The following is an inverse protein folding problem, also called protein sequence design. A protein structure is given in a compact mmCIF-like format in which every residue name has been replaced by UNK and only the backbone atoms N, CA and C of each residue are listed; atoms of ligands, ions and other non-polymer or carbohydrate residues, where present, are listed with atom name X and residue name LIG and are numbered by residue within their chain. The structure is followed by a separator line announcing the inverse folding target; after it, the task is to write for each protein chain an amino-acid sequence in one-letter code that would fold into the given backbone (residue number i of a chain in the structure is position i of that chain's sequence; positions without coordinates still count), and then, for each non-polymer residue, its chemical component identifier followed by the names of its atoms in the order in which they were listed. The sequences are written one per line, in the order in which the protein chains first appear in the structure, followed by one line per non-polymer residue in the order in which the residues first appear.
data_IF_468203742268
#
_entry.id   IF_468203742268
#
_cell.length_a   1.000
_cell.length_b   1.000
_cell.length_c   1.000
_cell.angle_alpha   90.00
_cell.angle_beta   90.00
_cell.angle_gamma   90.00
#
_symmetry.space_group_name_H-M   'P 1'
#
loop_
_entity.id
_entity.type
_entity.pdbx_description
1 polymer ?
#
# COMPACT_ATOMS: atom_id res chain seq x y z
N UNK A 1 -19.98 -5.92 26.05
CA UNK A 1 -18.98 -5.13 26.25
C UNK A 1 -18.28 -4.38 25.53
N UNK A 2 -17.82 -5.19 24.28
CA UNK A 2 -16.98 -4.60 23.44
C UNK A 2 -17.60 -3.74 22.34
N UNK A 3 -19.06 -4.18 22.12
CA UNK A 3 -20.02 -2.95 21.02
C UNK A 3 -20.17 -1.92 21.39
N UNK A 4 -20.01 -1.52 22.84
CA UNK A 4 -20.19 -0.37 23.67
C UNK A 4 -18.75 0.58 23.41
N UNK A 5 -18.08 -0.43 23.66
CA UNK A 5 -16.42 0.74 23.21
C UNK A 5 -16.87 1.68 22.01
N UNK A 6 -17.66 0.90 20.87
CA UNK A 6 -17.69 1.36 19.66
C UNK A 6 -18.28 2.43 19.57
N UNK A 7 -19.70 2.33 20.42
CA UNK A 7 -20.52 3.97 20.59
C UNK A 7 -19.83 4.77 21.65
N UNK A 8 -18.43 4.81 21.68
CA UNK A 8 -18.24 5.87 23.01
C UNK A 8 -17.78 7.20 21.59
N UNK A 9 -18.01 8.48 22.03
CA UNK A 9 -17.63 9.46 21.65
C UNK A 9 -16.20 9.27 20.90
N UNK A 10 -15.64 9.76 20.15
CA UNK A 10 -14.17 9.58 19.34
C UNK A 10 -13.07 10.34 20.22
N UNK A 11 -13.64 11.77 20.98
CA UNK A 11 -12.44 11.75 22.24
C UNK A 11 -11.97 10.94 22.96
N UNK A 12 -13.37 10.20 23.67
CA UNK A 12 -13.30 9.45 24.49
C UNK A 12 -12.39 8.08 24.01
N UNK A 13 -13.11 7.62 22.73
CA UNK A 13 -11.65 6.59 22.37
C UNK A 13 -10.37 6.91 22.13
N UNK A 14 -10.13 7.97 21.63
CA UNK A 14 -8.74 8.81 21.46
C UNK A 14 -8.02 8.54 22.99
N UNK A 15 -8.62 9.10 23.86
CA UNK A 15 -8.32 9.33 25.47
C UNK A 15 -7.71 7.69 26.06
N UNK A 16 -8.76 6.95 25.97
CA UNK A 16 -8.41 5.46 26.52
C UNK A 16 -7.41 4.84 25.24
N UNK A 17 -7.09 5.24 23.53
CA UNK A 17 -6.55 4.24 22.53
C UNK A 17 -5.91 3.45 23.64
N UNK A 18 -4.50 3.64 24.18
CA UNK A 18 -3.53 2.80 24.63
C UNK A 18 -3.77 1.88 25.84
N UNK A 19 -4.54 1.90 26.27
CA UNK A 19 -5.37 1.02 27.22
C UNK A 19 -6.33 0.32 26.44
N UNK A 20 -7.14 0.64 25.45
CA UNK A 20 -7.92 -0.28 24.85
C UNK A 20 -6.54 -1.26 23.60
N UNK A 21 -5.88 -0.80 23.14
CA UNK A 21 -4.76 -1.16 22.57
C UNK A 21 -3.88 -2.56 23.17
N UNK A 22 -3.56 -2.27 24.37
CA UNK A 22 -2.91 -2.79 25.06
C UNK A 22 -3.83 -3.87 25.64
N UNK A 23 -5.04 -3.92 25.92
CA UNK A 23 -6.13 -4.95 26.52
C UNK A 23 -5.99 -5.77 25.77
N UNK A 24 -6.83 -5.15 24.26
CA UNK A 24 -6.92 -6.23 23.18
C UNK A 24 -5.94 -7.02 22.72
N UNK A 25 -4.68 -6.46 22.93
CA UNK A 25 -3.34 -7.04 22.43
C UNK A 25 -3.11 -8.74 23.28
N UNK A 26 -3.52 -8.31 24.21
CA UNK A 26 -3.36 -9.42 25.87
C UNK A 26 -4.44 -10.31 25.71
N UNK A 27 -5.77 -9.61 25.26
CA UNK A 27 -6.71 -10.54 24.71
C UNK A 27 -6.56 -11.82 23.74
N UNK A 28 -6.13 -10.90 22.95
CA UNK A 28 -5.49 -11.57 21.08
C UNK A 28 -4.44 -12.73 21.20
N UNK A 29 -3.48 -12.11 22.17
CA UNK A 29 -2.56 -13.46 22.44
C UNK A 29 -3.21 -14.25 23.07
N UNK A 30 -3.87 -14.44 23.96
CA UNK A 30 -4.24 -15.30 25.20
C UNK A 30 -5.31 -16.38 24.27
N UNK A 31 -6.34 -15.82 23.24
CA UNK A 31 -7.40 -16.60 22.91
C UNK A 31 -7.83 -16.72 21.55
N UNK A 32 -6.73 -16.08 20.44
CA UNK A 32 -7.45 -16.08 19.00
C UNK A 32 -7.50 -17.19 18.60
N UNK A 33 -7.06 -18.47 19.13
CA UNK A 33 -6.91 -19.69 18.40
C UNK A 33 -8.32 -19.97 18.63
N UNK A 34 -9.18 -19.28 19.79
CA UNK A 34 -10.62 -19.96 19.89
C UNK A 34 -11.50 -18.73 19.85
N UNK A 35 -10.89 -18.15 19.04
CA UNK A 35 -11.94 -16.98 18.15
C UNK A 35 -12.61 -17.68 17.03
N UNK A 36 -13.91 -18.19 17.11
CA UNK A 36 -14.56 -18.93 16.06
C UNK A 36 -15.65 -18.27 15.28
N UNK A 37 -15.81 -16.94 15.58
CA UNK A 37 -17.10 -16.50 15.24
C UNK A 37 -16.55 -15.14 14.16
N UNK A 38 -17.04 -15.15 12.67
CA UNK A 38 -16.73 -13.61 11.66
C UNK A 38 -17.32 -12.18 12.70
N UNK A 39 -18.30 -12.49 13.32
CA UNK A 39 -18.79 -11.32 14.26
C UNK A 39 -18.01 -10.53 15.44
N UNK A 40 -17.16 -11.69 15.93
CA UNK A 40 -16.58 -11.23 16.57
C UNK A 40 -14.90 -10.80 16.26
N UNK A 41 -14.52 -11.46 15.11
CA UNK A 41 -13.41 -10.87 14.51
C UNK A 41 -13.72 -9.69 14.48
N UNK A 42 -14.80 -9.42 13.51
CA UNK A 42 -15.26 -8.17 13.20
C UNK A 42 -15.09 -6.89 14.04
N UNK A 43 -15.67 -7.29 15.00
CA UNK A 43 -15.76 -6.43 16.30
C UNK A 43 -14.33 -6.46 17.21
N UNK A 44 -13.11 -7.12 16.86
CA UNK A 44 -12.10 -7.13 17.17
C UNK A 44 -11.35 -6.27 16.20
N UNK A 45 -11.12 -6.13 14.73
CA UNK A 45 -10.77 -4.90 13.90
C UNK A 45 -11.17 -4.13 14.11
N UNK A 46 -12.78 -4.04 13.63
CA UNK A 46 -13.54 -2.58 13.90
C UNK A 46 -12.59 -1.76 15.62
N UNK A 47 -12.57 -2.49 16.41
CA UNK A 47 -11.61 -1.56 17.86
C UNK A 47 -10.36 -1.14 17.57
N UNK A 48 -9.64 -2.65 16.97
CA UNK A 48 -8.04 -2.46 16.00
C UNK A 48 -8.31 -1.40 15.50
N UNK A 49 -8.92 -1.22 14.69
CA UNK A 49 -9.22 0.01 13.20
C UNK A 49 -9.57 1.40 13.97
N UNK A 50 -10.41 1.55 14.71
CA UNK A 50 -10.71 2.83 15.92
C UNK A 50 -9.80 3.48 16.75
N UNK A 51 -8.58 2.23 17.52
CA UNK A 51 -7.83 2.75 18.17
C UNK A 51 -6.57 2.86 17.77
N UNK A 52 -6.26 2.26 16.40
CA UNK A 52 -4.88 2.56 16.19
C UNK A 52 -4.70 3.40 14.51
N UNK A 53 -5.65 3.42 13.89
CA UNK A 53 -5.91 3.78 12.92
C UNK A 53 -7.02 5.42 12.64
N UNK A 54 -7.55 5.59 14.14
CA UNK A 54 -8.70 6.68 14.17
C UNK A 54 -9.69 6.50 13.21
N UNK A 55 -9.79 5.28 12.93
CA UNK A 55 -11.29 5.06 11.60
C UNK A 55 -12.49 4.60 12.16
N UNK A 56 -13.31 6.25 12.62
CA UNK A 56 -14.58 6.15 13.46
C UNK A 56 -15.02 5.66 12.44
N UNK A 57 -16.75 5.29 12.43
CA UNK A 57 -17.54 4.77 11.44
C UNK A 57 -18.36 6.67 11.61
N UNK A 58 -18.65 6.87 10.46
CA UNK A 58 -19.29 7.93 10.62
C UNK A 58 -20.75 7.44 10.24
N UNK A 59 -21.60 8.22 10.91
CA UNK A 59 -23.10 7.53 11.26
C UNK A 59 -23.86 7.37 10.18
N UNK A 60 -23.37 7.32 8.59
CA UNK A 60 -24.07 7.57 7.30
C UNK A 60 -23.27 6.28 6.76
N UNK A 61 -22.57 5.18 7.20
CA UNK A 61 -22.20 4.03 6.25
C UNK A 61 -22.92 2.76 6.84
N UNK A 62 -23.69 2.51 6.18
CA UNK A 62 -24.72 1.36 6.02
C UNK A 62 -23.40 0.41 5.89
N UNK A 63 -23.83 -0.91 6.96
CA UNK A 63 -23.05 -2.34 6.73
C UNK A 63 -23.32 -3.04 5.89
N UNK A 64 -23.56 -2.96 5.06
CA UNK A 64 -24.30 -3.25 3.78
C UNK A 64 -23.32 -3.28 2.69
N UNK A 65 -21.94 -2.26 2.60
CA UNK A 65 -20.82 -2.18 1.27
C UNK A 65 -19.55 -2.84 1.75
N UNK A 66 -19.97 -3.62 3.04
CA UNK A 66 -18.19 -4.55 3.21
C UNK A 66 -18.70 -5.86 2.69
N UNK A 67 -19.95 -6.49 2.23
CA UNK A 67 -19.91 -7.75 1.90
C UNK A 67 -20.04 -7.85 -0.17
N UNK A 68 -20.40 -6.57 -0.49
CA UNK A 68 -20.40 -6.47 -2.10
C UNK A 68 -19.39 -6.16 -2.83
N UNK A 69 -18.60 -6.30 -3.65
CA UNK A 69 -17.79 -5.35 -4.61
C UNK A 69 -18.69 -4.65 -5.28
N UNK A 70 -18.84 -3.09 -5.10
CA UNK A 70 -19.67 -2.30 -6.15
C UNK A 70 -19.20 -3.03 -7.57
N UNK A 71 -20.72 -3.52 -7.97
CA UNK A 71 -20.96 -3.66 -9.70
C UNK A 71 -22.16 -2.81 -9.90
N UNK A 72 -21.49 -1.76 -10.86
CA UNK A 72 -22.69 -0.78 -11.78
C UNK A 72 -23.43 -0.47 -11.37
N UNK A 73 -23.63 1.04 -10.71
CA UNK A 73 -24.61 2.09 -11.10
C UNK A 73 -25.67 1.36 -12.28
N UNK A 74 -27.08 1.88 -11.40
CA UNK A 74 -28.51 1.16 -12.20
C UNK A 74 -28.62 2.38 -13.21
N UNK A 75 -29.02 2.34 -14.14
CA UNK A 75 -29.42 3.35 -15.53
C UNK A 75 -30.86 3.90 -14.95
N UNK A 76 -30.59 5.31 -15.17
CA UNK A 76 -32.15 6.10 -14.96
C UNK A 76 -33.02 5.95 -16.07
N UNK A 77 -34.14 6.03 -15.82
CA UNK A 77 -35.14 5.96 -16.59
C UNK A 77 -35.35 6.70 -17.23
N UNK A 78 -35.73 6.58 -19.09
CA UNK A 78 -36.08 6.63 -20.54
C UNK A 78 -37.57 7.29 -19.99
N UNK A 79 -37.80 8.70 -20.72
CA UNK A 79 -39.32 9.00 -20.96
C UNK A 79 -38.83 10.35 -22.44
N UNK A 80 -39.22 9.67 -23.28
CA UNK A 80 -40.08 10.83 -24.74
C UNK A 80 -39.38 11.58 -25.42
N UNK A 81 -39.70 11.72 -26.50
CA UNK A 81 -40.15 10.55 -27.73
C UNK A 81 -39.75 11.15 -28.78
N UNK A 82 -39.79 10.36 -29.68
CA UNK A 82 -38.65 9.73 -30.97
C UNK A 82 -39.32 11.05 -32.22
N UNK A 83 -38.41 11.31 -33.17
CA UNK A 83 -38.47 12.02 -34.69
C UNK A 83 -37.54 11.47 -35.14
N UNK A 84 -37.71 11.00 -36.49
CA UNK A 84 -37.34 9.69 -37.24
C UNK A 84 -35.76 10.49 -37.96
N UNK A 85 -35.17 9.06 -38.39
CA UNK A 85 -33.65 8.95 -38.91
C UNK A 85 -34.02 9.74 -40.50
N UNK A 86 -32.58 10.64 -40.40
CA UNK A 86 -31.74 10.83 -41.62
C UNK A 86 -30.46 10.47 -41.23
N UNK A 87 -29.69 9.42 -42.33
CA UNK A 87 -28.20 8.92 -42.30
C UNK A 87 -27.64 9.57 -42.88
N UNK A 88 -26.30 10.04 -42.49
CA UNK A 88 -25.74 10.74 -43.65
C UNK A 88 -24.28 9.37 -44.27
N UNK A 89 -23.97 9.76 -44.99
CA UNK A 89 -23.01 8.48 -46.07
C UNK A 89 -21.80 8.15 -45.83
N UNK A 90 -21.50 6.69 -46.16
CA UNK A 90 -20.39 5.99 -45.72
C UNK A 90 -18.85 6.55 -45.98
N UNK A 91 -18.76 6.93 -44.75
CA UNK A 91 -16.65 7.14 -44.42
C UNK A 91 -15.89 6.10 -43.86
N UNK A 92 -15.45 5.65 -44.75
CA UNK A 92 -14.16 4.62 -44.11
C UNK A 92 -14.10 5.07 -42.97
N UNK A 93 -14.35 3.50 -42.08
CA UNK A 93 -13.80 3.71 -40.41
C UNK A 93 -12.20 3.64 -40.69
N UNK A 94 -11.85 4.49 -40.39
CA UNK A 94 -10.06 4.76 -39.89
C UNK A 94 -10.61 4.77 -38.20
N UNK A 95 -9.85 3.96 -37.89
CA UNK A 95 -9.66 3.21 -36.36
C UNK A 95 -9.26 4.43 -35.37
N UNK A 96 -10.17 4.89 -35.22
CA UNK A 96 -9.98 6.20 -33.94
C UNK A 96 -9.81 5.52 -32.66
N UNK A 97 -8.46 5.41 -32.43
CA UNK A 97 -7.99 5.09 -30.62
C UNK A 97 -8.51 5.83 -30.30
N UNK A 98 -9.53 6.13 -29.58
CA UNK A 98 -9.78 7.47 -28.38
C UNK A 98 -9.06 7.18 -27.41
N UNK A 99 -8.61 8.52 -27.12
CA UNK A 99 -7.36 8.60 -26.10
C UNK A 99 -8.73 8.58 -25.21
N UNK A 100 -8.99 7.81 -23.88
CA UNK A 100 -9.61 7.42 -23.03
C UNK A 100 -10.43 6.66 -22.71
N UNK A 101 -10.62 5.51 -22.72
CA UNK A 101 -11.68 4.41 -21.96
C UNK A 101 -11.43 4.92 -20.53
N UNK A 102 -12.50 4.94 -19.86
CA UNK A 102 -13.29 5.32 -18.99
C UNK A 102 -12.46 4.75 -17.28
N UNK A 103 -12.61 3.16 -17.56
CA UNK A 103 -11.06 2.36 -17.40
C UNK A 103 -10.67 2.67 -16.57
N UNK A 104 -9.33 3.52 -17.06
CA UNK A 104 -7.88 3.68 -16.70
C UNK A 104 -8.60 5.44 -16.18
N UNK A 105 -9.21 6.10 -15.80
CA UNK A 105 -9.51 7.48 -15.24
C UNK A 105 -9.44 7.43 -13.49
N UNK A 106 -8.82 5.87 -13.04
CA UNK A 106 -9.63 6.01 -11.60
C UNK A 106 -7.99 7.01 -11.19
N UNK A 107 -8.09 7.55 -9.84
CA UNK A 107 -7.00 8.37 -9.63
C UNK A 107 -5.95 7.78 -8.62
N UNK A 108 -5.51 8.32 -7.40
CA UNK A 108 -4.38 7.81 -6.89
C UNK A 108 -4.87 6.67 -5.86
N UNK A 109 -4.25 5.53 -5.23
CA UNK A 109 -4.67 4.49 -4.45
C UNK A 109 -4.65 5.08 -3.13
N UNK A 110 -5.90 5.04 -2.80
CA UNK A 110 -6.46 5.58 -1.30
C UNK A 110 -6.82 4.64 -0.49
N UNK A 111 -6.09 3.76 0.24
CA UNK A 111 -6.77 2.44 1.17
C UNK A 111 -7.85 2.92 2.16
N UNK A 112 -8.02 4.03 2.49
CA UNK A 112 -8.76 4.35 3.91
C UNK A 112 -8.77 5.95 3.79
N UNK A 113 -10.31 6.39 3.29
CA UNK A 113 -10.14 7.77 3.35
C UNK A 113 -10.53 8.60 4.71
N UNK A 114 -10.16 9.74 5.19
CA UNK A 114 -10.87 10.51 6.47
C UNK A 114 -10.33 10.06 7.51
N UNK A 115 -8.96 9.31 7.60
CA UNK A 115 -8.74 9.17 8.67
C UNK A 115 -8.51 10.48 9.67
N UNK A 116 -8.91 9.84 11.40
CA UNK A 116 -8.41 11.14 12.33
C UNK A 116 -7.04 10.88 12.51
N UNK A 117 -6.42 12.03 13.66
CA UNK A 117 -5.64 11.49 14.27
C UNK A 117 -5.90 10.87 15.48
N UNK A 118 -4.60 9.94 15.11
CA UNK A 118 -4.14 8.78 15.83
C UNK A 118 -3.45 8.74 17.06
N UNK A 119 -3.22 8.30 18.55
CA UNK A 119 -2.20 8.07 19.36
C UNK A 119 -0.78 7.37 18.49
N UNK A 120 -0.07 7.44 19.10
CA UNK A 120 1.23 6.75 18.26
C UNK A 120 1.67 5.44 18.92
N UNK A 121 1.09 5.30 20.48
CA UNK A 121 1.47 4.21 20.98
C UNK A 121 0.19 3.24 20.77
N UNK A 122 -0.76 3.58 20.48
CA UNK A 122 -1.91 2.91 20.60
C UNK A 122 -1.87 2.07 18.82
N UNK A 123 -1.43 3.02 17.92
CA UNK A 123 -1.26 2.22 16.59
C UNK A 123 -0.15 1.68 16.50
N UNK A 124 1.30 1.62 17.33
CA UNK A 124 2.23 0.97 17.45
C UNK A 124 2.27 -0.40 17.96
N UNK A 125 1.02 -0.36 19.33
CA UNK A 125 0.79 -1.62 19.88
C UNK A 125 -0.54 -2.55 19.25
N UNK A 126 -0.72 -1.63 18.27
CA UNK A 126 -1.97 -2.10 17.24
C UNK A 126 -1.11 -3.31 15.90
N UNK A 127 -0.52 -2.18 15.75
CA UNK A 127 0.74 -2.72 14.63
C UNK A 127 1.43 -4.06 14.80
N UNK A 128 1.91 -4.09 16.28
CA UNK A 128 2.64 -5.41 16.93
C UNK A 128 1.40 -6.50 17.19
N UNK A 129 0.24 -6.08 17.14
CA UNK A 129 -0.86 -7.18 17.45
C UNK A 129 -1.34 -7.94 16.05
N UNK A 130 -1.71 -7.12 14.95
CA UNK A 130 -1.50 -7.55 13.50
C UNK A 130 -0.30 -8.76 13.07
N UNK A 131 1.20 -7.86 13.63
CA UNK A 131 2.03 -9.19 13.43
C UNK A 131 2.11 -10.32 14.16
N UNK A 132 1.67 -10.02 14.84
CA UNK A 132 1.34 -11.46 16.18
C UNK A 132 0.02 -12.12 15.39
N UNK A 133 -1.22 -12.19 14.58
CA UNK A 133 -2.10 -12.68 14.29
C UNK A 133 -1.57 -13.11 13.00
N UNK A 134 -0.93 -12.24 12.12
CA UNK A 134 -0.36 -12.52 10.35
C UNK A 134 0.41 -13.59 10.07
N UNK A 135 1.45 -13.53 11.85
CA UNK A 135 2.65 -14.59 11.50
C UNK A 135 2.13 -16.16 11.21
N UNK A 136 3.00 -16.23 10.38
CA UNK A 136 2.64 -17.42 9.52
C UNK A 136 1.13 -17.96 9.37
N UNK A 137 0.38 -17.15 9.13
CA UNK A 137 -0.98 -16.93 8.81
C UNK A 137 -1.44 -18.35 9.77
N UNK A 138 -0.93 -18.39 10.85
CA UNK A 138 -1.44 -19.37 11.98
C UNK A 138 -2.82 -18.90 12.59
N UNK A 139 -3.14 -17.79 12.39
CA UNK A 139 -4.36 -16.95 12.87
C UNK A 139 -5.33 -16.75 12.23
N UNK A 140 -4.56 -17.07 10.75
CA UNK A 140 -5.87 -16.64 9.43
C UNK A 140 -6.65 -17.42 9.33
N UNK A 141 -8.04 -17.34 9.42
CA UNK A 141 -9.24 -18.56 9.00
C UNK A 141 -10.04 -17.64 7.61
N UNK A 142 -11.24 -18.27 6.87
CA UNK A 142 -12.02 -18.14 6.07
C UNK A 142 -12.69 -16.66 6.26
N UNK A 143 -13.19 -17.01 7.98
CA UNK A 143 -14.05 -16.22 8.62
C UNK A 143 -13.37 -14.91 9.07
N UNK A 144 -12.15 -14.40 9.16
CA UNK A 144 -11.48 -13.32 9.77
C UNK A 144 -9.98 -12.62 8.79
N UNK A 145 -10.11 -13.04 7.38
CA UNK A 145 -9.34 -12.68 6.21
C UNK A 145 -9.30 -11.95 5.81
N UNK A 146 -10.46 -11.89 5.21
CA UNK A 146 -10.86 -10.11 4.72
C UNK A 146 -10.71 -9.06 5.29
N UNK A 147 -11.14 -9.33 6.66
CA UNK A 147 -11.24 -8.39 7.79
C UNK A 147 -10.05 -7.85 8.39
N UNK A 148 -9.10 -8.65 8.58
CA UNK A 148 -7.77 -8.59 8.52
C UNK A 148 -6.92 -7.94 7.79
N UNK A 149 -7.69 -8.30 5.98
CA UNK A 149 -6.93 -7.39 5.25
C UNK A 149 -7.29 -5.90 5.12
N UNK A 150 -8.37 -6.16 5.40
CA UNK A 150 -8.89 -4.42 5.80
C UNK A 150 -8.37 -3.48 6.29
N UNK A 151 -8.47 -4.34 7.83
CA UNK A 151 -7.86 -3.48 9.33
C UNK A 151 -6.00 -3.83 8.60
N UNK A 152 -5.13 -4.16 8.23
CA UNK A 152 -4.40 -3.83 7.84
C UNK A 152 -4.12 -2.71 6.52
N UNK A 153 -4.89 -2.46 5.74
CA UNK A 153 -4.91 -1.69 4.52
C UNK A 153 -5.04 -0.01 5.77
N UNK A 154 -6.25 -0.18 6.41
CA UNK A 154 -6.09 1.31 7.57
C UNK A 154 -4.70 1.48 8.56
N UNK A 155 -4.17 0.64 8.73
CA UNK A 155 -2.90 0.60 9.55
C UNK A 155 -2.17 1.33 8.16
N UNK A 156 -1.96 0.54 7.46
CA UNK A 156 -0.95 0.83 6.55
C UNK A 156 -1.31 2.46 5.66
N UNK A 157 -2.33 2.65 5.38
CA UNK A 157 -2.46 4.52 5.35
C UNK A 157 -2.63 4.98 6.41
N UNK A 158 -2.80 5.02 7.74
CA UNK A 158 -2.61 5.49 9.25
C UNK A 158 -0.72 6.00 9.65
N UNK A 159 -0.15 4.55 8.92
CA UNK A 159 1.61 4.62 8.77
C UNK A 159 2.20 5.68 7.97
N UNK A 160 1.64 6.03 7.17
CA UNK A 160 1.84 6.74 5.43
C UNK A 160 2.50 8.11 6.21
N UNK A 161 3.70 8.32 5.37
CA UNK A 161 4.36 9.78 5.53
C UNK A 161 5.06 9.76 6.93
N UNK A 162 5.27 9.15 7.75
CA UNK A 162 5.84 9.24 8.90
C UNK A 162 5.01 8.84 10.08
N UNK A 163 3.74 8.39 9.92
CA UNK A 163 2.40 8.79 10.47
C UNK A 163 2.23 10.13 10.76
N UNK A 164 2.12 11.45 9.48
CA UNK A 164 2.29 12.62 9.35
C UNK A 164 0.71 12.45 10.17
N UNK A 165 -0.59 11.90 10.13
CA UNK A 165 -1.69 12.07 11.04
C UNK A 165 -2.00 11.60 12.68
N UNK A 166 -0.39 11.29 12.97
CA UNK A 166 -0.01 11.36 14.31
C UNK A 166 -0.23 12.26 15.53
N UNK A 167 -0.86 11.88 16.16
CA UNK A 167 -0.16 13.08 17.43
C UNK A 167 0.82 12.65 17.99
N UNK A 168 1.50 14.28 18.18
CA UNK A 168 2.61 14.54 18.81
C UNK A 168 2.61 13.52 19.96
N UNK A 169 3.86 13.14 20.67
CA UNK A 169 3.80 12.96 22.41
C UNK A 169 3.90 14.30 23.09
N UNK A 170 2.83 15.08 23.20
CA UNK A 170 2.97 16.03 24.18
C UNK A 170 1.38 16.86 24.55
N UNK A 171 1.09 15.63 25.36
CA UNK A 171 -0.28 16.41 26.01
C UNK A 171 -0.81 15.01 26.64
N UNK A 172 -0.29 14.38 27.12
CA UNK A 172 -1.33 13.65 27.94
C UNK A 172 -0.54 13.83 29.68
N UNK A 173 -0.40 14.83 29.68
CA UNK A 173 0.32 15.06 31.33
C UNK A 173 -1.28 14.38 32.21
N UNK A 174 -1.24 13.40 32.35
CA UNK A 174 -1.65 12.92 33.51
C UNK A 174 -1.29 13.03 34.56
N UNK A 175 -2.35 14.24 35.24
CA UNK A 175 -2.31 14.53 36.44
C UNK A 175 -3.05 14.07 37.17
N UNK A 176 -2.03 12.80 37.91
CA UNK A 176 -2.88 12.08 39.03
C UNK A 176 -3.45 12.83 39.76
N UNK A 177 -4.76 12.73 40.36
CA UNK A 177 -5.64 13.36 41.52
C UNK A 177 -4.81 13.25 42.69
N UNK A 178 -4.34 14.83 43.39
CA UNK A 178 -4.04 15.32 44.99
C UNK A 178 -4.65 17.01 45.18
N UNK A 179 -5.38 16.80 45.71
CA UNK A 179 -5.71 18.38 45.90
C UNK A 179 -5.10 18.26 47.51
N UNK A 180 -4.70 18.88 48.56
CA UNK A 180 -4.63 20.12 47.98
C UNK A 180 -3.44 21.00 48.96
N UNK A 181 -2.42 22.01 48.75
CA UNK A 181 -1.90 23.13 49.82
C UNK A 181 -0.23 22.77 50.49
N UNK A 182 -0.06 24.34 49.75
CA UNK A 182 1.22 24.54 51.05
C UNK A 182 2.60 24.72 50.20
N UNK A 183 2.87 25.55 49.28
CA UNK A 183 3.83 26.94 49.52
C UNK A 183 5.47 26.53 49.76
N UNK A 184 6.25 26.77 48.78
CA UNK A 184 7.30 27.73 49.39
C UNK A 184 8.44 27.11 49.42
N UNK A 185 9.73 26.87 49.15
CA UNK A 185 11.22 27.16 50.23
C UNK A 185 12.31 25.97 48.92
N UNK A 186 13.46 27.41 48.27
CA UNK A 186 14.58 26.16 48.00
C UNK A 186 15.27 25.59 48.94
N UNK A 187 15.65 24.77 48.60
CA UNK A 187 17.55 24.70 48.90
C UNK A 187 17.89 23.29 48.47
N UNK A 188 19.55 23.15 48.24
CA UNK A 188 20.06 22.23 48.22
C UNK A 188 20.37 21.22 49.51
N UNK A 189 20.71 19.77 48.88
CA UNK A 189 21.41 19.47 50.11
C UNK A 189 21.90 17.72 49.53
N UNK A 190 23.08 17.32 49.41
CA UNK A 190 23.33 15.86 49.35
C UNK A 190 23.30 14.97 50.47
N UNK A 191 22.98 13.85 50.58
CA UNK A 191 23.05 12.81 51.20
C UNK A 191 23.23 11.89 51.06
N UNK A 192 24.10 10.62 50.82
CA UNK A 192 24.73 9.94 50.53
C UNK A 192 23.68 8.45 51.92
N UNK A 193 23.49 7.16 51.25
CA UNK A 193 23.79 6.24 52.66
C UNK A 193 22.73 4.56 51.81
N UNK A 194 23.76 3.53 51.51
CA UNK A 194 23.84 2.25 52.06
C UNK A 194 22.52 1.46 51.58
N UNK A 195 22.65 0.58 50.59
CA UNK A 195 23.11 -0.75 50.46
C UNK A 195 21.87 -1.71 51.14
N UNK A 196 21.97 -2.85 50.07
CA UNK A 196 21.62 -4.09 50.42
C UNK A 196 22.25 -4.93 49.80
N UNK A 197 22.93 -6.18 50.18
CA UNK A 197 23.49 -7.05 49.57
C UNK A 197 23.15 -8.78 50.45
N UNK A 198 23.95 -9.41 48.96
CA UNK A 198 23.75 -10.29 49.88
C UNK A 198 24.26 -11.75 48.32
N UNK A 199 25.11 -12.21 48.97
CA UNK A 199 26.23 -12.58 48.36
C UNK A 199 26.40 -14.11 47.27
N UNK A 200 27.51 -14.79 46.98
CA UNK A 200 28.55 -15.48 46.74
C UNK A 200 28.28 -16.78 45.22
N UNK A 201 29.23 -16.61 44.38
CA UNK A 201 30.61 -16.69 44.52
C UNK A 201 31.41 -17.95 43.53
N UNK A 202 32.02 -17.81 43.22
CA UNK A 202 33.54 -18.72 42.59
C UNK A 202 34.46 -17.68 41.11
N UNK A 203 35.43 -17.33 41.53
CA UNK A 203 36.51 -17.62 41.48
C UNK A 203 37.20 -18.55 39.63
N UNK A 204 38.06 -17.78 39.42
CA UNK A 204 39.33 -16.97 40.15
C UNK A 204 40.27 -16.43 38.93
N UNK A 205 41.03 -15.37 39.90
CA UNK A 205 42.05 -14.42 39.13
C UNK A 205 43.03 -14.82 37.79
N UNK A 206 43.64 -14.11 37.16
CA UNK A 206 45.26 -12.99 36.94
C UNK A 206 44.71 -12.00 36.46
N UNK A 207 45.95 -11.01 36.38
CA UNK A 207 46.32 -9.90 36.07
C UNK A 207 47.06 -10.00 35.26
N UNK A 208 46.54 -8.93 34.17
CA UNK A 208 48.11 -7.53 33.95
C UNK A 208 48.27 -7.33 32.17
N UNK A 209 47.83 -5.96 31.83
CA UNK A 209 48.25 -4.94 31.23
C UNK A 209 48.68 -5.15 29.79
N UNK A 210 48.04 -4.64 29.08
CA UNK A 210 48.18 -3.82 28.08
C UNK A 210 47.52 -3.38 26.87
N UNK A 211 47.24 -2.04 26.54
CA UNK A 211 46.64 -1.39 25.26
C UNK A 211 45.87 -2.05 24.27
N UNK A 212 44.58 -1.69 23.93
CA UNK A 212 43.94 -1.16 22.94
C UNK A 212 42.76 -0.46 22.76
N UNK A 213 42.98 0.34 22.07
CA UNK A 213 41.50 0.93 21.46
C UNK A 213 40.14 -0.23 21.30
N UNK A 214 38.91 0.71 21.94
CA UNK A 214 37.60 0.11 21.72
C UNK A 214 36.69 1.24 22.52
N UNK A 215 36.55 2.18 21.07
CA UNK A 215 35.39 3.13 21.31
C UNK A 215 34.40 2.69 21.35
N UNK A 216 33.04 3.27 22.73
CA UNK A 216 32.21 3.93 22.49
C UNK A 216 31.28 2.92 21.12
N UNK A 217 30.37 2.28 21.85
CA UNK A 217 29.47 1.74 21.28
C UNK A 217 27.94 1.65 21.71
N UNK A 218 27.95 2.61 22.89
CA UNK A 218 26.78 2.71 23.98
C UNK A 218 26.45 3.71 24.41
N UNK A 219 27.15 5.07 24.02
CA UNK A 219 26.66 6.61 24.13
C UNK A 219 25.90 6.96 23.02
N UNK A 220 25.35 6.11 21.53
CA UNK A 220 24.83 7.03 20.71
C UNK A 220 23.09 6.65 20.78
N UNK A 221 22.76 6.43 21.93
CA UNK A 221 21.22 6.03 22.20
C UNK A 221 20.58 7.22 22.83
N UNK A 222 21.51 7.65 23.55
CA UNK A 222 20.86 8.63 24.66
C UNK A 222 21.19 10.28 24.25
N UNK A 223 21.17 10.25 22.81
CA UNK A 223 21.38 11.82 22.61
C UNK A 223 20.42 11.74 21.33
N UNK A 224 19.40 10.72 21.07
CA UNK A 224 18.56 10.90 19.78
C UNK A 224 16.91 11.27 20.29
N UNK A 225 16.33 12.78 19.72
CA UNK A 225 15.23 13.20 20.48
C UNK A 225 14.44 12.37 20.23
N UNK A 226 13.30 12.57 20.98
CA UNK A 226 11.76 11.71 21.29
C UNK A 226 11.49 12.06 19.45
N UNK A 227 11.36 12.75 18.87
CA UNK A 227 10.73 12.95 17.63
C UNK A 227 10.99 12.45 16.92
N UNK A 228 12.85 11.79 16.71
CA UNK A 228 13.62 10.92 15.89
C UNK A 228 13.00 9.35 16.30
N UNK A 229 13.12 9.50 17.86
CA UNK A 229 12.95 8.06 18.27
C UNK A 229 11.35 7.78 17.65
N UNK A 230 10.71 8.17 17.63
CA UNK A 230 8.94 7.95 17.24
C UNK A 230 9.49 7.99 15.49
N UNK A 231 9.72 8.74 14.80
CA UNK A 231 9.71 8.48 13.23
C UNK A 231 10.59 6.99 13.02
N UNK A 232 11.43 6.78 13.51
CA UNK A 232 12.25 5.44 13.73
C UNK A 232 11.36 4.41 13.92
N UNK A 233 10.44 4.48 15.17
CA UNK A 233 8.90 3.22 15.53
C UNK A 233 8.26 3.43 13.85
N UNK A 234 7.68 4.46 13.54
CA UNK A 234 7.17 4.56 12.07
C UNK A 234 7.52 3.87 11.08
N UNK A 235 9.04 3.81 10.71
CA UNK A 235 9.56 3.12 9.49
C UNK A 235 9.36 1.47 9.93
N UNK A 236 9.80 1.13 10.74
CA UNK A 236 9.76 -0.30 11.33
C UNK A 236 8.20 -0.39 11.30
N UNK A 237 7.26 0.21 11.92
CA UNK A 237 5.93 -0.51 12.36
C UNK A 237 5.47 -0.15 10.32
N UNK A 238 6.12 0.71 9.55
CA UNK A 238 5.78 0.33 7.62
C UNK A 238 6.23 -0.42 7.50
N UNK A 239 7.49 -1.04 7.96
CA UNK A 239 8.56 -2.27 7.37
C UNK A 239 7.29 -3.55 8.06
N UNK A 240 6.85 -3.68 8.56
CA UNK A 240 6.13 -4.80 9.08
C UNK A 240 4.88 -4.57 8.64
N UNK A 241 4.24 -4.01 8.29
CA UNK A 241 2.99 -3.87 7.48
C UNK A 241 3.07 -4.06 6.22
N UNK A 242 4.35 -3.83 5.60
CA UNK A 242 4.83 -4.26 4.55
C UNK A 242 4.94 -5.74 4.10
N UNK A 243 6.30 -6.08 5.05
CA UNK A 243 6.17 -7.87 5.16
C UNK A 243 5.15 -8.28 5.53
N UNK A 244 3.94 -7.98 6.05
CA UNK A 244 2.94 -9.00 6.47
C UNK A 244 1.75 -8.94 4.74
N UNK A 245 1.99 -7.74 4.43
CA UNK A 245 1.13 -7.83 3.44
C UNK A 245 2.00 -8.31 2.30
N UNK A 246 3.27 -8.75 1.74
CA UNK A 246 4.11 -9.52 0.78
C UNK A 246 4.00 -10.78 1.08
N UNK A 247 4.06 -11.32 2.46
CA UNK A 247 4.18 -12.67 2.79
C UNK A 247 2.40 -13.02 2.48
N UNK A 248 1.47 -12.60 2.96
CA UNK A 248 0.09 -12.81 2.78
C UNK A 248 -0.38 -12.81 1.23
N UNK A 249 0.18 -11.97 0.90
CA UNK A 249 0.16 -11.98 -1.25
C UNK A 249 0.60 -13.33 -1.98
N UNK A 250 1.55 -13.71 -1.10
CA UNK A 250 2.65 -14.79 -2.10
C UNK A 250 1.92 -15.97 -1.06
N UNK A 251 1.10 -16.05 -0.04
CA UNK A 251 0.56 -17.77 0.40
C UNK A 251 -1.03 -17.16 0.13
N UNK A 252 -1.46 -16.23 -0.05
CA UNK A 252 -2.90 -16.34 -0.75
C UNK A 252 -4.04 -17.70 -1.14
N UNK A 253 -2.86 -17.83 -2.01
CA UNK A 253 -3.75 -19.08 -3.24
C UNK A 253 -3.17 -20.22 -2.40
N UNK A 254 -2.16 -20.42 -1.77
CA UNK A 254 -1.94 -21.71 -1.06
C UNK A 254 -2.96 -21.94 0.38
N UNK A 255 -3.03 -20.65 1.28
CA UNK A 255 -4.12 -20.69 2.22
C UNK A 255 -5.46 -21.22 1.74
N UNK A 256 -6.39 -19.77 0.43
CA UNK A 256 -7.69 -20.35 -0.21
C UNK A 256 -7.61 -22.24 -0.49
N UNK A 257 -6.95 -22.36 -1.08
CA UNK A 257 -6.21 -23.62 -1.86
C UNK A 257 -6.76 -25.07 -0.47
N UNK A 258 -5.97 -24.67 0.99
CA UNK A 258 -6.18 -25.45 1.71
C UNK A 258 -7.64 -25.03 2.69
N UNK A 259 -8.03 -24.47 2.65
CA UNK A 259 -9.52 -24.27 2.54
C UNK A 259 -10.82 -24.80 2.10
N UNK A 260 -10.07 -24.74 0.94
CA UNK A 260 -11.50 -25.31 -0.27
C UNK A 260 -11.12 -26.83 -0.18
N UNK A 261 -9.94 -27.60 0.34
CA UNK A 261 -9.98 -28.92 0.05
C UNK A 261 -10.52 -29.49 1.59
N UNK A 262 -10.28 -28.53 2.90
CA UNK A 262 -11.07 -29.17 3.83
C UNK A 262 -12.41 -28.93 3.89
N UNK A 263 -13.12 -27.54 2.81
CA UNK A 263 -15.03 -27.54 3.16
C UNK A 263 -15.43 -28.31 1.76
N UNK A 264 -15.57 -29.67 1.80
CA UNK A 264 -15.91 -30.41 0.87
C UNK A 264 -17.09 -29.98 0.02
N UNK A 265 -18.21 -29.31 0.47
CA UNK A 265 -19.12 -28.99 0.30
C UNK A 265 -19.94 -28.46 -1.12
N UNK A 266 -19.00 -27.82 -1.47
CA UNK A 266 -19.58 -27.06 -2.76
C UNK A 266 -18.81 -27.55 -4.31
N UNK A 267 -18.82 -28.62 -4.25
CA UNK A 267 -18.78 -29.24 -6.16
C UNK A 267 -19.73 -29.23 -6.91
N UNK A 268 -19.49 -27.51 -7.59
CA UNK A 268 -20.77 -27.55 -9.03
C UNK A 268 -19.72 -26.00 -9.51
N UNK A 269 -19.37 -26.11 -10.71
CA UNK A 269 -18.61 -25.77 -12.13
C UNK A 269 -17.74 -24.40 -11.35
N UNK A 270 -17.83 -23.71 -10.35
CA UNK A 270 -17.35 -22.47 -9.57
C UNK A 270 -15.68 -22.57 -9.66
N UNK A 271 -14.53 -22.74 -10.82
CA UNK A 271 -13.62 -22.91 -11.12
C UNK A 271 -12.79 -21.10 -11.22
N UNK A 272 -13.81 -20.64 -12.00
CA UNK A 272 -13.51 -19.03 -12.88
C UNK A 272 -13.88 -18.21 -11.41
N UNK A 273 -15.09 -17.96 -10.64
CA UNK A 273 -15.72 -17.52 -10.02
C UNK A 273 -14.83 -17.52 -8.88
N UNK A 274 -14.19 -18.39 -7.99
CA UNK A 274 -13.32 -18.77 -7.11
C UNK A 274 -11.79 -18.13 -7.62
N UNK A 275 -11.85 -17.79 -9.05
CA UNK A 275 -10.10 -17.15 -8.98
C UNK A 275 -10.44 -15.77 -8.80
N UNK A 276 -11.95 -15.65 -9.85
CA UNK A 276 -12.00 -14.15 -9.82
C UNK A 276 -12.05 -14.07 -8.06
N UNK A 277 -12.59 -14.75 -7.01
CA UNK A 277 -12.87 -14.28 -5.91
C UNK A 277 -11.65 -14.07 -4.89
N UNK A 278 -10.40 -14.82 -5.26
CA UNK A 278 -9.19 -14.61 -4.43
C UNK A 278 -8.81 -13.30 -5.31
N UNK A 279 -8.55 -13.35 -6.71
CA UNK A 279 -8.44 -12.15 -7.41
C UNK A 279 -8.80 -10.73 -6.28
N UNK A 280 -10.49 -10.64 -6.25
CA UNK A 280 -10.72 -9.57 -5.85
C UNK A 280 -10.75 -8.95 -4.44
N UNK A 281 -11.07 -10.54 -3.45
CA UNK A 281 -11.13 -10.33 -2.03
C UNK A 281 -10.03 -10.31 -1.30
N UNK A 282 -8.66 -10.56 -1.93
CA UNK A 282 -7.62 -10.86 -1.23
C UNK A 282 -6.28 -10.55 -2.09
N UNK A 283 -5.93 -10.74 -3.52
CA UNK A 283 -4.19 -10.44 -4.00
C UNK A 283 -4.76 -8.71 -4.23
N UNK A 284 -5.38 -8.91 -4.64
CA UNK A 284 -5.89 -6.91 -5.26
C UNK A 284 -5.50 -6.44 -4.08
N UNK A 285 -6.64 -6.12 -3.20
CA UNK A 285 -5.97 -5.24 -1.81
C UNK A 285 -5.16 -5.18 -1.33
N UNK A 286 -4.22 -6.46 -1.05
CA UNK A 286 -2.65 -6.56 -0.55
C UNK A 286 -1.86 -6.07 -1.58
N UNK A 287 -1.90 -6.14 -2.67
CA UNK A 287 -1.14 -5.52 -3.84
C UNK A 287 -1.27 -3.97 -4.08
N UNK A 288 -2.49 -3.49 -3.62
CA UNK A 288 -2.92 -2.30 -3.60
C UNK A 288 -2.41 -1.72 -2.50
N UNK A 289 -2.11 -2.22 -1.23
CA UNK A 289 -1.79 -1.79 0.07
C UNK A 289 -0.24 -1.26 -0.51
N UNK A 290 0.51 -2.53 -0.94
CA UNK A 290 1.92 -2.59 -1.40
C UNK A 290 2.57 -1.74 -2.25
N UNK A 291 1.46 -1.42 -3.07
CA UNK A 291 1.56 -0.23 -4.08
C UNK A 291 1.78 1.72 -3.38
N UNK A 292 0.67 1.38 -2.35
CA UNK A 292 0.49 2.76 -1.58
C UNK A 292 1.59 3.06 -0.95
N UNK A 293 2.20 1.99 -0.32
CA UNK A 293 3.65 2.48 0.34
C UNK A 293 4.49 2.61 -0.63
N UNK A 294 4.48 2.67 -1.66
CA UNK A 294 5.45 2.43 -2.72
C UNK A 294 5.62 4.54 -3.45
N UNK A 295 4.81 4.68 -2.83
CA UNK A 295 4.42 6.05 -2.81
C UNK A 295 4.22 6.85 -1.30
N UNK A 296 5.44 6.55 -0.36
CA UNK A 296 5.88 6.85 0.66
C UNK A 296 6.70 8.09 0.59
N UNK A 297 6.72 8.96 1.31
CA UNK A 297 7.51 10.41 1.46
C UNK A 297 8.97 9.66 2.02
N UNK A 298 9.62 8.45 2.77
CA UNK A 298 10.69 7.59 2.75
C UNK A 298 11.00 7.05 2.27
N UNK A 299 12.14 7.33 1.41
CA UNK A 299 13.17 6.32 0.53
C UNK A 299 12.96 5.18 1.27
N UNK A 300 13.01 4.83 2.30
CA UNK A 300 13.68 3.47 2.02
C UNK A 300 11.72 2.14 2.12
N UNK A 301 11.09 3.15 2.49
CA UNK A 301 10.09 2.33 2.60
C UNK A 301 9.27 2.15 1.06
N UNK A 302 9.66 3.13 0.37
CA UNK A 302 9.23 3.28 -1.23
C UNK A 302 10.18 2.03 -1.91
N UNK A 303 11.53 2.14 -1.64
CA UNK A 303 12.48 0.98 -2.29
C UNK A 303 11.98 -0.24 -1.98
N UNK A 304 11.45 -0.40 -0.72
CA UNK A 304 11.32 -1.99 -0.30
C UNK A 304 9.76 -2.10 -0.89
N UNK A 305 8.93 -1.49 -0.68
CA UNK A 305 7.61 -1.80 -1.59
C UNK A 305 7.51 -1.72 -2.97
N UNK A 306 8.16 -1.11 -3.83
CA UNK A 306 9.02 -1.45 -5.34
C UNK A 306 9.00 -2.91 -4.90
N UNK A 307 10.20 -3.63 -4.25
CA UNK A 307 10.72 -4.77 -4.23
C UNK A 307 9.90 -5.54 -4.29
N UNK A 308 9.06 -5.22 -3.01
CA UNK A 308 7.67 -6.08 -2.76
C UNK A 308 6.92 -6.72 -3.53
N UNK A 309 6.58 -5.78 -4.59
CA UNK A 309 5.24 -5.32 -5.59
C UNK A 309 6.42 -6.37 -6.52
N UNK A 310 7.38 -5.72 -7.18
CA UNK A 310 7.80 -6.79 -7.87
C UNK A 310 8.15 -8.15 -7.43
N UNK A 311 8.25 -8.78 -6.93
CA UNK A 311 8.15 -9.94 -6.21
C UNK A 311 6.83 -10.60 -6.01
N UNK A 312 5.90 -10.11 -5.79
CA UNK A 312 4.58 -10.49 -5.93
C UNK A 312 4.14 -10.46 -7.59
N UNK A 313 4.24 -10.19 -8.16
CA UNK A 313 4.32 -10.24 -9.82
C UNK A 313 4.74 -11.23 -9.98
N UNK A 314 5.92 -12.22 -9.82
CA UNK A 314 6.70 -13.34 -10.16
C UNK A 314 6.54 -14.17 -9.37
N UNK A 315 5.02 -14.38 -8.54
CA UNK A 315 4.10 -15.22 -7.76
C UNK A 315 3.99 -16.75 -8.89
N UNK A 316 4.29 -17.55 -8.71
CA UNK A 316 3.92 -18.90 -10.08
C UNK A 316 2.36 -18.96 -10.24
N UNK A 317 1.79 -18.65 -8.94
CA UNK A 317 0.45 -18.80 -9.05
C UNK A 317 -0.50 -17.89 -9.30
N UNK A 318 -0.38 -16.11 -9.40
CA UNK A 318 -0.61 -15.49 -9.88
C UNK A 318 -0.56 -15.60 -11.40
N UNK A 319 0.20 -16.25 -12.48
CA UNK A 319 0.32 -16.40 -13.85
C UNK A 319 -0.46 -17.48 -14.54
N UNK A 320 -0.23 -18.71 -13.59
CA UNK A 320 -1.73 -19.52 -13.77
C UNK A 320 -2.75 -19.39 -13.12
N UNK A 321 -3.17 -18.70 -11.84
CA UNK A 321 -4.60 -18.52 -11.70
C UNK A 321 -5.72 -17.49 -11.95
N UNK A 322 -4.72 -16.51 -12.53
CA UNK A 322 -5.29 -14.85 -13.04
C UNK A 322 -6.18 -15.40 -14.83
N UNK A 323 -7.01 -14.65 -14.64
CA UNK A 323 -8.08 -14.74 -15.93
C UNK A 323 -7.41 -13.66 -16.94
N UNK A 324 -7.57 -13.08 -18.18
CA UNK A 324 -7.41 -11.72 -18.81
C UNK A 324 -7.76 -10.77 -18.11
N UNK A 325 -9.11 -10.76 -17.89
CA UNK A 325 -9.84 -9.48 -16.93
C UNK A 325 -9.51 -9.53 -15.66
N UNK A 326 -8.45 -10.21 -14.99
CA UNK A 326 -7.82 -9.80 -13.68
C UNK A 326 -7.14 -9.19 -13.99
N UNK A 327 -5.99 -9.17 -15.31
CA UNK A 327 -4.71 -8.82 -15.94
C UNK A 327 -5.11 -7.47 -16.16
N UNK A 328 -6.76 -7.19 -16.96
CA UNK A 328 -6.75 -5.66 -17.10
C UNK A 328 -6.87 -4.69 -15.77
N UNK A 329 -7.86 -5.76 -14.85
CA UNK A 329 -7.89 -4.78 -13.36
C UNK A 329 -6.70 -4.86 -12.53
N UNK A 330 -5.65 -5.55 -12.57
CA UNK A 330 -4.59 -5.37 -11.88
C UNK A 330 -3.31 -3.79 -12.44
N UNK A 331 -3.38 -3.35 -13.97
CA UNK A 331 -3.37 -2.61 -14.76
C UNK A 331 -4.25 -1.14 -13.84
N UNK A 332 -5.62 -1.48 -14.15
CA UNK A 332 -6.85 -0.63 -13.74
C UNK A 332 -6.42 -0.04 -12.37
N UNK A 333 -6.23 -0.92 -11.41
CA UNK A 333 -6.56 -0.57 -9.82
C UNK A 333 -4.77 -0.87 -9.00
N UNK A 334 -4.05 -1.21 -9.76
CA UNK A 334 -2.97 -1.50 -9.19
C UNK A 334 -1.97 -0.39 -9.71
N UNK A 335 -1.28 -0.46 -11.38
CA UNK A 335 -0.38 -0.28 -11.55
C UNK A 335 -0.52 1.42 -12.46
N UNK A 336 -1.25 1.17 -12.89
CA UNK A 336 -1.98 2.77 -13.33
C UNK A 336 -1.84 3.77 -12.41
N UNK A 337 -2.73 3.76 -11.22
CA UNK A 337 -2.93 4.60 -9.55
C UNK A 337 -1.27 4.73 -9.06
N UNK A 338 -0.37 3.36 -8.92
CA UNK A 338 0.69 3.86 -8.83
C UNK A 338 1.44 4.78 -9.36
N UNK A 339 1.56 4.63 -10.91
CA UNK A 339 2.06 5.45 -11.45
C UNK A 339 1.51 6.89 -11.76
N UNK A 340 0.35 6.97 -11.37
CA UNK A 340 -0.30 8.46 -11.52
C UNK A 340 -0.05 8.91 -10.36
N UNK A 341 0.36 8.26 -9.08
CA UNK A 341 0.23 9.06 -7.60
C UNK A 341 2.25 9.21 -8.03
N UNK A 342 2.91 8.88 -8.87
CA UNK A 342 4.38 8.95 -8.98
C UNK A 342 4.81 9.55 -9.60
N UNK A 343 3.82 10.25 -10.65
CA UNK A 343 3.40 11.63 -11.65
C UNK A 343 3.25 12.80 -10.69
N UNK A 344 1.78 12.60 -10.63
CA UNK A 344 1.13 13.56 -10.19
C UNK A 344 1.61 13.88 -8.56
N UNK A 345 2.79 14.86 -8.28
CA UNK A 345 3.50 15.75 -7.30
C UNK A 345 2.50 16.59 -6.88
N UNK A 346 1.15 16.28 -6.81
CA UNK A 346 -0.09 17.49 -6.15
C UNK A 346 -1.01 16.71 -4.96
N UNK A 347 -0.16 16.78 -3.91
CA UNK A 347 1.00 17.10 -3.26
C UNK A 347 1.77 16.58 -3.68
N UNK A 348 3.59 17.10 -3.79
CA UNK A 348 4.88 16.28 -3.55
C UNK A 348 4.73 15.26 -2.78
N UNK A 349 5.59 14.21 -3.13
CA UNK A 349 5.28 13.05 -2.38
C UNK A 349 6.59 13.26 -1.01
N UNK A 350 7.71 13.54 -1.88
CA UNK A 350 8.79 14.81 -0.96
C UNK A 350 9.26 15.39 -1.65
N UNK A 351 9.94 16.24 -0.89
CA UNK A 351 10.69 17.71 -1.80
C UNK A 351 11.98 17.58 -1.28
N UNK A 352 12.21 16.97 -0.22
CA UNK A 352 13.61 17.00 0.61
C UNK A 352 14.37 15.42 -0.61
N UNK A 353 14.15 14.79 -1.70
CA UNK A 353 14.33 13.38 -1.95
C UNK A 353 14.54 13.22 -3.69
N UNK A 354 14.65 14.28 -4.79
CA UNK A 354 14.42 14.31 -5.96
C UNK A 354 15.01 12.70 -6.74
N UNK A 355 16.05 12.30 -6.07
CA UNK A 355 16.52 11.21 -6.41
C UNK A 355 15.99 9.93 -6.08
N UNK A 356 15.53 9.80 -4.95
CA UNK A 356 14.84 8.70 -4.85
C UNK A 356 13.37 8.75 -5.23
N UNK A 357 13.20 9.65 -5.73
CA UNK A 357 11.50 9.61 -6.34
C UNK A 357 12.03 9.25 -7.84
N UNK A 358 12.73 10.09 -8.43
CA UNK A 358 13.81 9.41 -9.92
C UNK A 358 13.59 7.78 -9.83
N UNK A 359 14.48 7.50 -9.36
CA UNK A 359 15.29 6.07 -9.17
C UNK A 359 13.08 5.19 -8.32
N UNK A 360 12.43 5.66 -7.42
CA UNK A 360 11.16 4.75 -7.68
C UNK A 360 10.32 5.22 -8.63
N UNK A 361 10.68 6.20 -9.83
CA UNK A 361 9.97 6.70 -10.91
C UNK A 361 10.14 5.37 -12.06
N UNK A 362 11.57 5.62 -12.14
CA UNK A 362 11.98 4.37 -12.93
C UNK A 362 11.75 2.81 -12.56
N UNK A 363 11.56 2.21 -11.61
CA UNK A 363 11.14 1.12 -10.84
C UNK A 363 10.16 0.91 -11.58
N UNK A 364 8.96 1.73 -11.19
CA UNK A 364 7.36 1.20 -11.54
C UNK A 364 7.41 1.39 -13.01
N UNK A 365 7.79 2.42 -13.67
CA UNK A 365 7.67 1.86 -14.95
C UNK A 365 7.97 0.92 -15.63
N UNK A 366 9.54 0.39 -15.11
CA UNK A 366 9.79 -1.13 -15.71
C UNK A 366 9.41 -1.96 -15.00
N UNK A 367 8.65 -2.44 -13.82
CA UNK A 367 8.07 -2.92 -13.45
C UNK A 367 6.19 -3.49 -14.22
N UNK A 368 5.77 -2.06 -14.25
CA UNK A 368 4.64 -1.99 -15.27
C UNK A 368 5.21 -2.35 -16.55
N UNK A 369 5.84 -2.42 -17.65
CA UNK A 369 6.40 -2.99 -18.28
C UNK A 369 6.76 -4.18 -18.68
N UNK A 370 7.58 -4.77 -17.59
CA UNK A 370 8.04 -6.17 -16.97
C UNK A 370 6.68 -7.25 -16.93
N UNK A 371 5.18 -6.05 -16.01
CA UNK A 371 3.86 -7.40 -15.91
C UNK A 371 3.76 -7.31 -17.60
N UNK A 372 3.82 -6.33 -18.10
CA UNK A 372 2.91 -6.76 -19.22
C UNK A 372 3.49 -7.12 -20.51
N UNK A 373 4.83 -7.33 -20.85
CA UNK A 373 5.37 -8.19 -21.28
C UNK A 373 5.20 -9.55 -21.13
N UNK A 374 5.30 -9.88 -19.54
CA UNK A 374 5.51 -11.20 -19.25
C UNK A 374 4.24 -12.01 -19.17
N UNK A 375 2.76 -11.11 -19.29
CA UNK A 375 1.43 -11.97 -19.47
C UNK A 375 1.15 -11.30 -20.95
N UNK A 376 1.77 -11.17 -21.64
CA UNK A 376 1.52 -10.56 -23.02
C UNK A 376 0.45 -11.19 -23.64
N UNK A 377 0.58 -12.95 -23.71
CA UNK A 377 -0.41 -13.34 -24.82
C UNK A 377 -1.43 -13.42 -24.11
N UNK A 378 -1.74 -13.42 -22.13
CA UNK A 378 -3.08 -13.18 -21.95
C UNK A 378 -3.69 -11.90 -22.15
N UNK A 379 -2.98 -10.38 -22.30
CA UNK A 379 -3.36 -9.84 -22.58
C UNK A 379 -3.51 -9.21 -24.11
N UNK A 380 -3.33 -9.44 -24.82
CA UNK A 380 -3.63 -9.35 -26.37
C UNK A 380 -4.96 -9.71 -26.43
N UNK A 381 -5.37 -11.09 -25.67
CA UNK A 381 -6.16 -11.56 -26.07
C UNK A 381 -7.90 -10.78 -25.80
N UNK A 382 -7.74 -9.56 -24.61
CA UNK A 382 -8.04 -8.67 -24.26
C UNK A 382 -8.81 -7.57 -25.66
N UNK A 383 -10.00 -7.37 -25.73
CA UNK A 383 -10.74 -6.12 -26.97
C UNK A 383 -10.03 -4.95 -26.60
N UNK A 384 -9.73 -4.49 -24.65
CA UNK A 384 -9.27 -3.41 -24.66
C UNK A 384 -8.05 -3.50 -24.49
N UNK A 385 -7.22 -4.11 -24.66
CA UNK A 385 -5.63 -4.22 -24.95
C UNK A 385 -5.09 -2.79 -25.58
N UNK A 386 -5.26 -1.94 -26.76
CA UNK A 386 -5.10 -0.71 -27.60
C UNK A 386 -5.53 0.20 -26.55
N UNK A 387 -6.57 -0.14 -25.72
CA UNK A 387 -6.54 0.90 -24.75
C UNK A 387 -5.69 0.80 -23.98
N UNK A 388 -5.30 -0.02 -23.04
CA UNK A 388 -4.43 -0.59 -21.75
C UNK A 388 -2.89 0.03 -22.40
N UNK A 389 -2.85 -0.47 -23.48
CA UNK A 389 -1.28 0.12 -23.94
C UNK A 389 -1.28 1.24 -24.61
N UNK A 390 -2.05 2.22 -25.09
CA UNK A 390 -2.01 3.45 -25.08
C UNK A 390 -2.13 4.27 -23.45
N UNK A 391 -2.73 3.86 -22.74
CA UNK A 391 -3.08 4.39 -21.56
C UNK A 391 -1.19 4.33 -20.74
N UNK A 392 -0.44 3.12 -20.59
CA UNK A 392 0.27 3.32 -20.70
C UNK A 392 1.80 3.73 -21.10
N UNK A 393 1.59 4.01 -22.31
CA UNK A 393 2.12 4.88 -23.03
C UNK A 393 2.10 6.37 -22.58
N UNK A 394 0.36 6.47 -22.26
CA UNK A 394 0.29 8.03 -22.23
C UNK A 394 0.79 8.22 -21.00
N UNK A 395 0.75 7.31 -19.75
CA UNK A 395 1.29 7.53 -18.81
C UNK A 395 2.83 7.81 -18.76
N UNK A 396 3.74 6.75 -19.95
CA UNK A 396 5.00 7.09 -19.76
C UNK A 396 5.30 8.41 -20.67
N UNK A 397 4.94 9.18 -21.01
CA UNK A 397 5.02 10.55 -22.01
C UNK A 397 4.96 11.69 -20.79
N UNK A 398 3.69 11.69 -20.19
CA UNK A 398 3.45 12.42 -18.81
C UNK A 398 4.95 12.16 -18.38
N UNK A 399 5.50 11.22 -17.97
CA UNK A 399 6.90 11.22 -17.39
C UNK A 399 7.66 12.04 -17.82
N UNK A 400 7.88 12.06 -19.16
CA UNK A 400 8.78 12.74 -20.15
C UNK A 400 8.27 14.24 -20.19
N UNK A 401 7.11 14.72 -19.76
CA UNK A 401 6.52 16.39 -20.24
C UNK A 401 6.55 16.78 -18.72
N UNK A 402 6.22 16.23 -17.56
CA UNK A 402 6.46 16.82 -16.60
C UNK A 402 7.59 17.30 -15.75
N UNK A 403 8.00 18.54 -16.28
CA UNK A 403 8.88 19.52 -16.00
C UNK A 403 10.13 19.22 -15.62
N UNK A 404 10.35 17.79 -15.10
CA UNK A 404 11.73 17.98 -14.05
C UNK A 404 12.38 16.15 -14.63
N UNK A 405 12.23 15.59 -16.03
CA UNK A 405 13.09 14.60 -15.96
C UNK A 405 14.26 14.70 -15.84
N UNK A 406 15.32 13.85 -15.66
CA UNK A 406 16.54 13.76 -15.23
C UNK A 406 17.00 13.23 -17.00
N UNK A 407 18.55 13.42 -17.38
CA UNK A 407 18.27 12.72 -18.63
C UNK A 407 18.83 11.55 -18.99
N UNK A 408 18.52 10.66 -17.38
CA UNK A 408 18.53 9.12 -17.08
C UNK A 408 17.20 8.83 -17.01
N UNK A 409 16.20 9.13 -16.46
CA UNK A 409 14.79 8.88 -16.60
C UNK A 409 14.00 8.73 -17.89
N UNK A 410 14.63 9.93 -18.37
CA UNK A 410 14.52 9.98 -20.18
C UNK A 410 14.72 9.40 -21.27
N UNK A 411 16.42 8.51 -21.16
CA UNK A 411 16.97 7.30 -21.67
C UNK A 411 16.08 6.16 -20.97
N UNK A 412 15.95 5.98 -19.92
CA UNK A 412 15.45 4.49 -19.21
C UNK A 412 13.66 4.48 -19.85
N UNK A 413 12.84 5.43 -20.03
CA UNK A 413 11.79 5.68 -20.44
C UNK A 413 11.91 4.96 -22.13
N UNK A 414 12.65 5.88 -22.71
CA UNK A 414 12.55 5.57 -24.55
C UNK A 414 13.37 4.06 -24.68
N UNK A 415 13.97 3.27 -23.99
CA UNK A 415 14.63 2.33 -24.03
C UNK A 415 13.44 1.27 -23.81
N UNK A 416 12.79 1.83 -22.88
CA UNK A 416 11.57 0.80 -22.20
C UNK A 416 10.58 0.31 -22.93
N UNK A 417 10.57 2.32 -23.85
CA UNK A 417 9.52 2.06 -25.24
C UNK A 417 9.34 0.88 -26.09
N UNK A 418 11.18 1.44 -26.44
CA UNK A 418 11.49 0.67 -27.58
C UNK A 418 11.44 -0.76 -27.56
N UNK A 419 12.26 -1.42 -26.43
CA UNK A 419 11.72 -2.35 -25.97
C UNK A 419 10.65 -3.21 -25.76
N UNK A 420 9.59 -2.24 -25.22
CA UNK A 420 7.64 -3.15 -25.20
C UNK A 420 7.64 -3.31 -26.89
N UNK A 421 7.71 -2.34 -27.47
CA UNK A 421 7.15 -1.81 -28.71
C UNK A 421 8.07 -3.51 -29.65
N UNK A 422 9.54 -3.05 -29.79
CA UNK A 422 9.68 -4.35 -30.16
C UNK A 422 9.36 -5.67 -29.42
N UNK A 423 9.14 -6.03 -28.54
CA UNK A 423 8.73 -7.36 -28.30
C UNK A 423 7.39 -7.80 -28.84
N UNK A 424 6.09 -7.18 -28.87
CA UNK A 424 5.19 -7.21 -28.94
C UNK A 424 5.18 -6.71 -30.86
N UNK A 425 6.20 -6.40 -31.45
CA UNK A 425 6.33 -7.19 -32.83
C UNK A 425 6.89 -8.34 -33.10
N UNK A 426 7.79 -8.46 -32.17
CA UNK A 426 8.08 -10.50 -31.88
C UNK A 426 7.25 -11.12 -31.80
N UNK A 427 6.19 -10.47 -31.13
CA UNK A 427 4.90 -11.89 -30.48
C UNK A 427 4.09 -11.49 -32.00
N UNK A 428 3.75 -10.41 -32.60
CA UNK A 428 2.79 -10.47 -33.69
C UNK A 428 2.11 -9.55 -33.50
N UNK A 429 1.64 -9.13 -32.15
CA UNK A 429 0.60 -7.88 -31.38
C UNK A 429 0.15 -7.39 -32.57
N UNK A 430 0.70 -6.36 -33.33
CA UNK A 430 0.77 -5.39 -34.51
C UNK A 430 0.16 -6.02 -36.09
N UNK A 431 -0.12 -7.41 -35.70
CA UNK A 431 -0.31 -7.79 -37.19
C UNK A 431 -2.17 -8.26 -36.97
N UNK A 432 -2.91 -7.44 -37.83
CA UNK A 432 -4.16 -7.60 -38.44
C UNK A 432 -5.11 -6.48 -37.71
N UNK A 433 -5.88 -6.45 -36.67
CA UNK A 433 -6.82 -5.14 -37.07
C UNK A 433 -6.29 -3.84 -36.04
N UNK A 434 -4.95 -3.92 -35.57
CA UNK A 434 -4.55 -2.98 -34.99
C UNK A 434 -3.25 -2.87 -34.82
N UNK A 435 -2.92 -2.78 -36.55
CA UNK A 435 -2.26 -2.10 -37.45
C UNK A 435 -2.17 -0.62 -37.38
N UNK A 436 -3.21 0.03 -36.68
CA UNK A 436 -2.67 1.29 -36.62
C UNK A 436 -2.16 1.91 -35.27
N UNK A 437 -2.45 1.19 -34.39
CA UNK A 437 -1.46 1.52 -32.86
C UNK A 437 -0.58 1.16 -32.85
N UNK A 438 0.40 0.59 -34.10
CA UNK A 438 1.80 0.50 -34.43
C UNK A 438 2.09 2.10 -34.95
N UNK A 439 1.80 2.61 -35.99
CA UNK A 439 2.04 3.70 -36.46
C UNK A 439 1.89 4.78 -35.55
N UNK A 440 0.41 4.59 -34.32
CA UNK A 440 0.46 5.70 -33.45
C UNK A 440 1.23 5.82 -32.69
N UNK A 441 1.92 4.35 -31.84
CA UNK A 441 3.16 4.30 -31.34
C UNK A 441 4.10 4.58 -31.30
N UNK A 442 4.65 4.46 -32.62
CA UNK A 442 6.18 4.89 -33.29
C UNK A 442 6.01 6.32 -33.75
N UNK A 443 5.13 6.58 -34.09
CA UNK A 443 5.13 7.78 -34.34
C UNK A 443 5.23 9.04 -33.33
N UNK A 444 4.64 8.42 -32.03
CA UNK A 444 4.60 9.48 -30.70
C UNK A 444 6.04 8.81 -30.03
N UNK A 445 6.40 7.65 -30.23
CA UNK A 445 8.08 7.69 -29.86
C UNK A 445 8.90 8.63 -30.51
N UNK A 446 9.13 8.78 -32.14
CA UNK A 446 9.86 9.93 -32.79
C UNK A 446 9.48 11.01 -32.15
N UNK A 447 8.14 11.32 -32.22
CA UNK A 447 8.40 12.54 -31.67
C UNK A 447 8.75 12.92 -29.90
N UNK A 448 8.71 11.99 -29.32
CA UNK A 448 9.49 12.00 -28.18
C UNK A 448 11.20 12.00 -28.30
N UNK A 449 11.93 11.16 -29.06
CA UNK A 449 13.15 11.27 -29.12
C UNK A 449 13.39 12.70 -30.14
N UNK A 450 12.65 13.21 -30.94
CA UNK A 450 13.17 14.44 -31.57
C UNK A 450 12.78 15.35 -30.54
N UNK A 451 11.72 15.42 -29.43
CA UNK A 451 11.36 16.50 -28.64
C UNK A 451 13.12 16.59 -27.31
N UNK A 452 13.40 15.49 -26.56
CA UNK A 452 14.19 15.32 -26.17
C UNK A 452 15.55 15.48 -26.63
N UNK A 453 15.95 15.23 -27.80
CA UNK A 453 17.14 15.79 -27.92
C UNK A 453 17.52 17.52 -28.81
N UNK A 454 16.07 17.75 -29.04
CA UNK A 454 16.14 19.48 -28.87
C UNK A 454 16.26 20.11 -27.79
N UNK A 455 15.44 19.60 -26.52
CA UNK A 455 15.27 20.26 -25.28
C UNK A 455 16.76 19.38 -24.88
N UNK A 456 17.64 18.75 -24.94
CA UNK A 456 19.08 18.69 -24.85
C UNK A 456 19.91 19.17 -25.55
N UNK A 457 19.93 19.81 -26.69
CA UNK A 457 20.67 20.96 -27.58
C UNK A 457 20.27 22.41 -26.75
N UNK A 458 18.89 22.74 -26.40
CA UNK A 458 18.77 23.72 -25.93
C UNK A 458 19.55 23.93 -24.65
N UNK A 459 19.67 22.97 -23.80
CA UNK A 459 20.70 23.27 -22.32
C UNK A 459 22.06 23.30 -22.72
N UNK A 460 22.61 22.72 -23.73
CA UNK A 460 24.08 22.81 -23.80
C UNK A 460 24.14 24.23 -24.96
N UNK A 461 23.62 24.86 -25.34
CA UNK A 461 23.49 26.52 -25.89
C UNK A 461 23.12 27.48 -25.22
N UNK A 462 23.09 27.12 -23.53
CA UNK A 462 23.39 27.95 -23.02
C UNK A 462 24.04 27.95 -21.26
#
# INVERSE_FOLDING_TARGET
MARKILELRPSDLLLFSQQISNGLQQLLRANAANVHSAEHWALFFSILEAVGAAAYQDDDFDLVDIIHPVSSSPPAPLTSPQQPLQQPPPSEKLLTFASGSSLYKRGTIVLAPNLSRHDSAAFLKVVETLGFLGRDAAHITPENFGLFIHCLRMMVEASMDGGKYSTPIQSLNITSPTSPNKQTGNSSSNTSSKQFHVPHENSQKQRKANDDASGDLTESEEKMSDQEKLANCYVDASLQLLNICAQLQARAANIYKDWSETNEIIKIDETNTKTTELWSKYWRPLMQAIARMACDCRRLIRKQALEALGTAFRVPALGEIMIPADWEDCFAEVLFPLLSRLLTGSPPISTMDPIGMEEARIRAIQLACKVLLGNLTKITSLKSFPDLFLRLFDLMNQFLEENACSDLLAEVIQESLKNCILVCENFGVFQGPIEGLKAEVSGRLEALTVKHSNSTNSKIAL
#
